data_IF_172045971326
#
_entry.id   IF_172045971326
#
_cell.length_a   1.000
_cell.length_b   1.000
_cell.length_c   1.000
_cell.angle_alpha   90.00
_cell.angle_beta   90.00
_cell.angle_gamma   90.00
#
_symmetry.space_group_name_H-M   'P 1'
#
loop_
_entity.id
_entity.type
_entity.pdbx_description
1 polymer ?
#
# COMPACT_ATOMS: atom_id res chain seq x y z
N UNK A 1 15.57 5.47 -6.49
CA UNK A 1 15.31 5.57 -8.00
C UNK A 1 14.11 7.30 -7.65
N UNK A 2 14.12 7.51 -8.85
CA UNK A 2 12.82 8.63 -8.93
C UNK A 2 11.34 8.45 -8.25
N UNK A 3 10.58 9.29 -7.81
CA UNK A 3 9.30 9.14 -7.55
C UNK A 3 8.41 7.80 -8.74
N UNK A 4 8.26 8.43 -9.78
CA UNK A 4 8.09 8.01 -11.04
C UNK A 4 9.00 6.71 -11.54
N UNK A 5 10.23 6.38 -10.97
CA UNK A 5 10.63 5.23 -11.63
C UNK A 5 9.93 4.05 -10.52
N UNK A 6 9.82 4.40 -9.22
CA UNK A 6 9.37 3.72 -8.21
C UNK A 6 8.15 2.82 -8.06
N UNK A 7 7.06 4.04 -8.77
CA UNK A 7 5.65 3.66 -9.22
C UNK A 7 5.93 2.39 -10.70
N UNK A 8 6.20 2.87 -11.53
CA UNK A 8 6.69 2.25 -12.44
C UNK A 8 7.00 0.72 -12.00
N UNK A 9 8.21 0.90 -10.80
CA UNK A 9 8.71 -0.28 -10.79
C UNK A 9 7.65 -1.45 -9.69
N UNK A 10 6.73 -0.84 -8.64
CA UNK A 10 6.17 -1.41 -7.80
C UNK A 10 4.97 -1.88 -8.92
N UNK A 11 4.04 -1.55 -9.83
CA UNK A 11 3.38 -1.97 -10.82
C UNK A 11 3.91 -2.99 -11.26
N UNK A 12 4.76 -2.96 -11.94
CA UNK A 12 5.31 -4.25 -12.74
C UNK A 12 5.69 -5.18 -12.19
N UNK A 13 6.30 -5.16 -10.92
CA UNK A 13 6.53 -6.09 -9.39
C UNK A 13 5.23 -6.74 -9.01
N UNK A 14 4.20 -6.25 -8.59
CA UNK A 14 2.84 -6.37 -8.62
C UNK A 14 2.39 -7.54 -9.45
N UNK A 15 2.33 -6.56 -10.83
CA UNK A 15 1.89 -7.76 -12.01
C UNK A 15 2.52 -9.17 -11.85
N UNK A 16 3.94 -9.10 -12.05
CA UNK A 16 4.57 -9.94 -11.79
C UNK A 16 4.33 -11.35 -10.66
N UNK A 17 4.16 -10.81 -9.49
CA UNK A 17 3.52 -11.39 -8.55
C UNK A 17 1.95 -11.82 -8.55
N UNK A 18 0.87 -10.86 -9.06
CA UNK A 18 -0.43 -11.51 -9.33
C UNK A 18 -0.61 -12.66 -10.49
N UNK A 19 0.11 -12.48 -11.58
CA UNK A 19 0.72 -13.73 -12.03
C UNK A 19 1.48 -14.89 -11.99
N UNK A 20 2.15 -15.03 -10.62
CA UNK A 20 2.69 -16.32 -10.09
C UNK A 20 1.73 -16.36 -9.20
N UNK A 21 0.73 -15.79 -8.96
CA UNK A 21 -0.07 -16.17 -8.13
C UNK A 21 -1.30 -17.14 -8.46
N UNK A 22 -1.43 -17.22 -10.10
CA UNK A 22 -2.28 -17.58 -10.83
C UNK A 22 -3.19 -16.84 -11.13
N UNK A 23 -3.43 -15.03 -11.11
CA UNK A 23 -4.21 -14.53 -11.46
C UNK A 23 -4.02 -13.78 -13.41
N UNK A 24 -5.14 -13.63 -14.08
CA UNK A 24 -4.95 -13.05 -15.42
C UNK A 24 -4.68 -11.30 -14.77
N UNK A 25 -3.75 -10.67 -15.80
CA UNK A 25 -3.23 -9.41 -14.83
C UNK A 25 -3.46 -8.67 -15.77
N UNK A 26 -4.45 -7.63 -15.88
CA UNK A 26 -4.93 -6.41 -17.01
C UNK A 26 -4.16 -5.46 -16.92
N UNK A 27 -3.42 -4.87 -17.55
CA UNK A 27 -2.77 -3.60 -17.16
C UNK A 27 -3.94 -2.23 -18.19
N UNK A 28 -3.69 -1.74 -17.11
CA UNK A 28 -4.69 0.00 -18.05
C UNK A 28 -3.51 0.41 -18.48
N UNK A 29 -3.70 0.44 -20.36
CA UNK A 29 -2.75 2.00 -20.79
C UNK A 29 -4.05 3.14 -20.87
N UNK A 30 -3.14 4.35 -20.39
CA UNK A 30 -4.18 5.45 -20.63
C UNK A 30 -3.46 6.43 -19.44
N UNK A 31 -2.98 7.90 -19.95
CA UNK A 31 -2.93 8.86 -18.75
C UNK A 31 -3.90 8.85 -17.90
N UNK A 32 -2.94 8.44 -16.67
CA UNK A 32 -4.14 9.16 -15.55
C UNK A 32 -5.68 8.58 -15.85
N UNK A 33 -5.64 6.93 -15.58
CA UNK A 33 -7.26 6.53 -14.79
C UNK A 33 -7.45 6.89 -13.80
N UNK A 34 -8.41 7.31 -13.03
CA UNK A 34 -8.28 7.06 -11.49
C UNK A 34 -9.38 5.83 -11.18
N UNK A 35 -8.69 5.74 -9.76
CA UNK A 35 -8.97 4.61 -8.77
C UNK A 35 -8.12 3.66 -8.47
N UNK A 36 -7.52 2.94 -9.56
CA UNK A 36 -6.61 1.49 -9.33
C UNK A 36 -5.68 1.38 -10.80
N UNK A 37 -5.04 1.01 -10.53
CA UNK A 37 -3.68 0.59 -11.32
C UNK A 37 -3.63 -0.57 -12.34
N UNK A 38 -4.02 -1.92 -11.83
CA UNK A 38 -4.53 -2.78 -12.33
C UNK A 38 -5.48 -3.77 -11.95
N UNK A 39 -6.04 -4.58 -12.72
CA UNK A 39 -7.13 -5.60 -12.61
C UNK A 39 -6.24 -6.91 -12.53
N UNK A 40 -6.86 -7.98 -11.50
CA UNK A 40 -6.37 -9.14 -11.23
C UNK A 40 -7.86 -9.96 -11.37
N UNK A 41 -7.38 -11.09 -12.07
CA UNK A 41 -8.96 -11.75 -12.23
C UNK A 41 -8.38 -13.02 -12.14
N UNK A 42 -9.01 -13.92 -11.37
CA UNK A 42 -8.76 -15.61 -11.07
C UNK A 42 -10.16 -16.34 -11.11
N UNK A 43 -10.38 -17.47 -12.12
CA UNK A 43 -12.10 -17.80 -12.08
C UNK A 43 -13.21 -16.80 -12.03
N UNK A 44 -14.27 -16.25 -11.47
CA UNK A 44 -15.09 -15.33 -10.67
C UNK A 44 -14.26 -13.96 -10.50
N UNK A 45 -13.35 -14.46 -9.57
CA UNK A 45 -13.04 -13.28 -8.96
C UNK A 45 -12.19 -12.61 -9.48
N UNK A 46 -12.60 -10.86 -9.32
CA UNK A 46 -12.14 -9.73 -9.82
C UNK A 46 -11.78 -8.80 -8.73
N UNK A 47 -10.39 -8.05 -8.93
CA UNK A 47 -9.87 -7.88 -8.04
C UNK A 47 -9.53 -6.01 -8.72
N UNK A 48 -9.80 -5.13 -8.23
CA UNK A 48 -9.67 -3.59 -8.49
C UNK A 48 -8.24 -3.09 -7.97
N UNK A 49 -7.16 -3.62 -8.00
CA UNK A 49 -5.81 -3.40 -7.31
C UNK A 49 -4.91 -1.59 -7.34
N UNK A 50 -4.91 -1.09 -6.64
CA UNK A 50 -3.91 -0.03 -6.60
C UNK A 50 -2.54 -0.29 -5.77
N UNK A 51 -1.79 0.08 -6.48
CA UNK A 51 -0.48 -0.18 -6.18
C UNK A 51 0.52 1.40 -5.37
N UNK A 52 1.23 0.94 -4.61
CA UNK A 52 1.98 1.94 -3.99
C UNK A 52 3.17 1.92 -3.40
N UNK A 53 4.26 2.46 -4.39
CA UNK A 53 5.81 1.98 -4.31
C UNK A 53 6.27 3.03 -2.93
N UNK A 54 7.35 2.78 -2.47
CA UNK A 54 7.97 3.55 -1.51
C UNK A 54 9.36 2.95 -1.23
N UNK A 55 10.64 3.72 -1.16
CA UNK A 55 11.71 3.90 -1.02
C UNK A 55 11.91 4.62 0.47
N UNK A 56 11.20 4.36 1.17
CA UNK A 56 11.82 5.55 2.63
C UNK A 56 11.13 5.30 3.51
N UNK A 57 10.54 3.85 3.67
CA UNK A 57 9.94 3.20 4.91
C UNK A 57 8.30 3.83 5.18
N UNK A 58 7.96 4.06 4.67
CA UNK A 58 6.47 4.86 4.54
C UNK A 58 5.66 4.88 3.25
N UNK A 59 4.31 5.62 3.27
CA UNK A 59 3.78 5.36 2.17
C UNK A 59 2.48 6.90 2.69
N UNK A 60 2.37 7.38 1.76
CA UNK A 60 1.68 8.79 2.00
C UNK A 60 0.59 8.74 1.91
N UNK A 61 -0.84 8.03 2.31
CA UNK A 61 -2.16 7.86 2.22
C UNK A 61 -3.16 9.03 2.33
N UNK A 62 -3.51 9.32 3.47
CA UNK A 62 -3.84 10.34 4.40
C UNK A 62 -3.28 11.71 4.30
N UNK A 63 -2.07 12.03 3.84
CA UNK A 63 -1.57 13.18 4.41
C UNK A 63 -1.40 14.14 3.56
N UNK A 64 -2.58 14.16 2.20
CA UNK A 64 -3.20 15.41 1.24
C UNK A 64 -4.16 15.62 2.53
N UNK A 65 -4.99 15.22 3.40
CA UNK A 65 -5.82 15.15 3.64
C UNK A 65 -5.83 15.97 5.43
N UNK A 66 -4.63 15.70 5.56
CA UNK A 66 -4.03 16.88 7.03
C UNK A 66 -4.09 18.32 6.68
N UNK A 67 -5.02 18.92 7.28
CA UNK A 67 -4.86 20.73 6.94
C UNK A 67 -5.24 20.84 8.37
N UNK A 68 -4.81 22.54 8.35
CA UNK A 68 -4.92 23.56 9.53
C UNK A 68 -6.22 23.23 9.74
N UNK A 69 -6.84 22.75 11.39
CA UNK A 69 -7.59 22.26 12.24
C UNK A 69 -8.54 20.96 12.18
N UNK A 70 -7.68 20.59 10.84
CA UNK A 70 -8.20 18.56 10.50
C UNK A 70 -7.33 17.79 11.21
N UNK A 71 -7.69 17.03 12.14
CA UNK A 71 -6.62 16.27 13.39
C UNK A 71 -6.27 14.84 11.94
N UNK A 72 -5.56 14.16 12.45
CA UNK A 72 -5.08 12.76 11.88
C UNK A 72 -6.33 11.75 11.51
N UNK A 73 -7.35 11.54 12.74
CA UNK A 73 -8.16 10.79 12.81
C UNK A 73 -9.23 10.68 11.52
N UNK A 74 -9.55 12.32 11.61
CA UNK A 74 -10.73 12.96 10.21
C UNK A 74 -9.78 13.23 9.23
N UNK A 75 -8.63 13.32 8.68
CA UNK A 75 -7.66 12.81 7.82
C UNK A 75 -7.76 11.51 7.22
N UNK A 76 -7.76 10.44 8.09
CA UNK A 76 -7.63 9.21 7.85
C UNK A 76 -9.18 8.52 7.43
N UNK A 77 -10.47 9.23 8.13
CA UNK A 77 -11.55 9.00 7.65
C UNK A 77 -12.08 9.42 6.52
N UNK A 78 -11.03 10.87 6.17
CA UNK A 78 -11.90 11.63 5.18
C UNK A 78 -10.96 10.69 3.73
N UNK A 79 -10.18 10.32 3.86
CA UNK A 79 -9.20 9.10 2.86
C UNK A 79 -9.70 7.84 2.75
N UNK A 80 -10.31 7.51 3.76
CA UNK A 80 -11.14 6.18 3.57
C UNK A 80 -12.36 6.01 2.81
N UNK A 81 -13.24 7.40 2.89
CA UNK A 81 -14.16 7.80 2.38
C UNK A 81 -14.08 7.77 0.58
N UNK A 82 -12.77 8.51 0.40
CA UNK A 82 -12.37 8.95 -1.09
C UNK A 82 -12.17 7.35 -1.51
N UNK A 83 -11.99 6.08 -0.60
CA UNK A 83 -11.60 4.87 -1.77
C UNK A 83 -12.50 4.06 -2.10
N UNK A 84 -12.69 3.08 -2.86
CA UNK A 84 -13.64 2.56 -3.36
C UNK A 84 -13.79 1.03 -2.42
N UNK A 85 -14.70 0.38 -2.29
CA UNK A 85 -14.79 -0.54 -1.77
C UNK A 85 -14.57 -1.66 -2.02
N UNK A 86 -14.48 -2.43 -3.27
CA UNK A 86 -14.11 -3.24 -4.34
C UNK A 86 -12.71 -3.13 -4.49
N UNK A 87 -11.82 -1.65 -3.88
CA UNK A 87 -10.34 -1.53 -3.83
C UNK A 87 -9.30 -2.70 -3.11
N UNK A 88 -8.30 -3.24 -3.21
CA UNK A 88 -7.13 -3.62 -3.12
C UNK A 88 -5.60 -2.77 -2.94
N UNK A 89 -5.34 -2.92 -1.70
CA UNK A 89 -3.88 -2.12 -2.08
C UNK A 89 -2.82 -2.93 -2.07
N UNK A 90 -1.50 -2.96 -2.72
CA UNK A 90 -0.60 -3.43 -2.93
C UNK A 90 0.28 -2.33 -2.85
N UNK A 91 1.01 -2.89 -1.65
CA UNK A 91 2.45 -1.86 -0.88
C UNK A 91 3.96 -2.28 -1.37
N UNK A 92 4.65 -1.75 -2.07
CA UNK A 92 6.11 -2.07 -2.34
C UNK A 92 6.83 -1.31 -1.34
N UNK A 93 7.81 -2.07 -1.20
CA UNK A 93 8.89 -1.21 -0.50
C UNK A 93 10.23 -2.06 -1.46
N UNK A 94 10.87 -0.44 -1.36
CA UNK A 94 12.39 -0.72 -2.07
C UNK A 94 13.31 -0.19 -1.52
N UNK A 95 13.16 0.25 -0.28
CA UNK A 95 14.13 0.69 1.03
C UNK A 95 15.24 -0.94 1.29
N UNK A 96 16.50 0.41 0.80
CA UNK A 96 17.68 -1.21 0.93
C UNK A 96 16.96 -2.44 0.38
N UNK A 97 16.93 -2.35 -0.73
CA UNK A 97 16.53 -3.64 -2.00
C UNK A 97 18.03 -3.27 -3.06
N UNK A 98 18.91 -4.48 -3.53
CA UNK A 98 19.66 -3.88 -4.61
C UNK A 98 18.78 -4.67 -5.91
N UNK A 99 19.72 -4.18 -6.96
CA UNK A 99 19.33 -4.58 -8.16
C UNK A 99 19.55 -6.23 -8.36
N UNK A 100 18.25 -6.91 -8.85
CA UNK A 100 18.31 -8.35 -9.22
C UNK A 100 17.47 -8.52 -7.28
N UNK A 101 17.47 -8.24 -6.52
CA UNK A 101 16.55 -8.46 -5.21
C UNK A 101 14.98 -8.48 -5.30
N UNK A 102 14.05 -8.97 -4.77
CA UNK A 102 12.89 -8.75 -4.56
C UNK A 102 12.73 -7.55 -3.52
N UNK A 103 11.81 -7.17 -3.54
CA UNK A 103 10.79 -5.78 -2.62
C UNK A 103 10.14 -6.69 -1.71
N UNK A 104 10.11 -5.73 -0.41
CA UNK A 104 8.85 -6.33 0.45
C UNK A 104 7.73 -6.23 -0.17
N UNK A 105 6.57 -6.60 0.15
CA UNK A 105 4.99 -6.56 -0.67
C UNK A 105 4.20 -6.73 0.49
N UNK A 106 3.32 -5.67 0.64
CA UNK A 106 1.69 -6.08 1.49
C UNK A 106 0.94 -6.16 0.55
N UNK A 107 -0.29 -6.51 1.34
CA UNK A 107 -1.76 -6.58 0.55
C UNK A 107 -2.64 -6.69 1.71
N UNK A 108 -3.52 -5.26 1.44
CA UNK A 108 -4.60 -4.62 2.23
C UNK A 108 -5.77 -4.44 1.77
N UNK A 109 -7.04 -4.19 2.58
CA UNK A 109 -8.23 -3.00 2.05
C UNK A 109 -8.13 -1.66 2.71
N UNK A 110 -8.68 -1.17 2.17
CA UNK A 110 -8.47 0.79 2.61
C UNK A 110 -9.38 0.26 3.83
N UNK A 111 -10.00 -0.31 4.96
CA UNK A 111 -10.35 -0.55 6.47
C UNK A 111 -9.56 -0.52 7.16
N UNK A 112 -8.94 -1.60 6.79
CA UNK A 112 -7.33 -2.28 7.76
C UNK A 112 -6.37 -1.23 7.54
N UNK A 113 -6.26 -0.29 6.17
CA UNK A 113 -5.25 0.37 6.31
C UNK A 113 -5.45 1.37 7.24
N UNK A 114 -6.79 2.23 7.20
CA UNK A 114 -7.37 3.15 8.01
C UNK A 114 -7.22 3.06 9.31
N UNK A 115 -7.20 2.01 9.96
CA UNK A 115 -7.08 1.11 11.28
C UNK A 115 -5.84 1.18 11.41
N UNK A 116 -4.88 0.74 11.14
CA UNK A 116 -3.75 1.06 11.33
C UNK A 116 -3.17 1.86 11.15
N UNK A 117 -3.71 2.81 10.22
CA UNK A 117 -3.04 4.89 10.23
C UNK A 117 -3.49 5.14 11.20
N UNK A 118 -4.38 4.75 12.16
CA UNK A 118 -5.45 5.31 13.33
C UNK A 118 -4.30 4.96 14.73
N UNK A 119 -3.77 3.48 14.56
CA UNK A 119 -3.10 2.52 15.51
C UNK A 119 -1.51 3.24 15.39
N UNK A 120 -1.01 3.66 14.75
CA UNK A 120 0.12 4.52 14.38
C UNK A 120 0.70 6.28 15.49
N UNK A 121 1.42 6.12 16.08
CA UNK A 121 1.85 7.12 16.84
C UNK A 121 1.19 6.94 18.58
N UNK A 122 1.25 5.12 18.72
CA UNK A 122 0.53 4.96 19.96
C UNK A 122 -1.27 5.59 20.12
N UNK A 123 -1.74 5.42 18.96
CA UNK A 123 -2.92 5.25 18.72
C UNK A 123 -3.37 7.20 18.24
N UNK A 124 -2.27 8.50 18.41
CA UNK A 124 -2.54 8.86 18.00
C UNK A 124 -3.13 9.71 16.41
N UNK A 125 -3.00 8.45 15.49
CA UNK A 125 -2.94 8.47 14.37
C UNK A 125 -1.68 9.03 13.17
N UNK A 126 -1.40 8.94 12.36
CA UNK A 126 -0.82 9.67 11.60
C UNK A 126 -0.68 9.09 10.17
N UNK A 127 -0.73 10.62 8.56
CA UNK A 127 -0.65 10.68 7.65
C UNK A 127 -0.43 9.45 6.90
N UNK A 128 0.49 9.12 7.39
CA UNK A 128 1.47 7.90 6.49
C UNK A 128 1.53 6.80 7.08
N UNK A 129 1.55 5.90 6.32
CA UNK A 129 1.58 4.50 6.71
C UNK A 129 3.14 3.83 7.10
N UNK A 130 3.86 3.87 8.08
CA UNK A 130 5.27 3.05 8.30
C UNK A 130 5.21 1.91 8.19
N UNK A 131 5.85 1.61 7.82
CA UNK A 131 6.31 0.22 7.16
C UNK A 131 6.74 -0.92 8.58
N UNK A 132 8.11 -0.58 9.30
CA UNK A 132 8.71 -0.42 10.98
C UNK A 132 9.58 0.72 10.74
N UNK A 133 8.58 1.31 11.90
CA UNK A 133 9.86 2.53 12.59
C UNK A 133 11.24 2.32 13.00
N UNK A 134 11.17 0.92 13.68
CA UNK A 134 12.46 1.13 14.81
C UNK A 134 13.53 0.28 13.65
N UNK A 135 13.19 -0.15 12.13
CA UNK A 135 14.08 -0.96 11.34
C UNK A 135 14.31 0.59 10.87
N UNK A 136 13.64 1.28 10.54
CA UNK A 136 13.78 2.67 9.50
C UNK A 136 14.25 3.48 10.22
N UNK A 137 14.63 4.20 11.80
CA UNK A 137 14.45 4.99 12.55
C UNK A 137 14.72 4.47 14.16
N UNK A 138 15.93 3.99 14.39
CA UNK A 138 16.22 2.93 15.76
C UNK A 138 16.16 3.76 16.71
N UNK A 139 15.93 5.01 16.92
CA UNK A 139 15.94 6.04 17.87
C UNK A 139 14.33 6.50 18.08
N UNK A 140 13.30 5.84 17.23
CA UNK A 140 12.09 6.37 17.63
C UNK A 140 11.90 5.97 18.58
N UNK A 141 10.57 6.96 19.35
CA UNK A 141 9.31 6.21 20.13
C UNK A 141 8.73 5.56 20.05
N UNK A 142 8.45 5.55 18.69
CA UNK A 142 6.94 4.79 18.15
C UNK A 142 7.52 3.53 17.84
N UNK A 143 6.87 2.32 17.91
CA UNK A 143 6.79 1.03 17.17
C UNK A 143 6.01 1.04 16.28
N UNK A 144 5.52 1.69 15.39
CA UNK A 144 4.77 1.47 14.76
C UNK A 144 5.21 0.68 13.45
N UNK A 145 4.38 -0.31 12.86
CA UNK A 145 4.80 -1.45 12.07
C UNK A 145 3.70 -2.16 11.49
N UNK A 146 3.74 -2.24 10.02
CA UNK A 146 2.83 -2.90 8.83
C UNK A 146 2.69 -4.83 9.90
N UNK A 147 1.60 -4.81 10.12
CA UNK A 147 1.29 -6.22 10.63
C UNK A 147 1.88 -7.46 9.21
N UNK A 148 2.52 -8.73 9.96
CA UNK A 148 2.96 -9.13 9.37
C UNK A 148 1.74 -10.02 8.40
N UNK A 149 1.02 -9.91 8.89
CA UNK A 149 -0.25 -10.86 8.04
C UNK A 149 -0.72 -10.36 6.62
N UNK A 150 -0.35 -8.98 6.54
CA UNK A 150 -0.62 -8.25 5.47
C UNK A 150 0.78 -8.69 4.23
N UNK A 151 1.54 -9.56 4.36
CA UNK A 151 3.10 -10.08 3.73
C UNK A 151 1.87 -10.70 2.14
N UNK A 152 2.66 -10.16 1.61
CA UNK A 152 1.82 -10.83 0.01
C UNK A 152 2.52 -12.84 0.25
N UNK A 153 1.22 -13.11 -0.03
CA UNK A 153 1.64 -14.76 -0.11
C UNK A 153 0.04 -14.84 -1.19
N UNK A 154 0.33 -16.13 -1.38
CA UNK A 154 -0.87 -17.03 -2.69
C UNK A 154 -2.56 -16.50 -1.78
N UNK A 155 -2.18 -16.88 0.07
CA UNK A 155 -3.23 -17.49 0.89
C UNK A 155 -3.61 -16.13 0.55
N UNK A 156 -3.07 -14.95 0.74
CA UNK A 156 -3.57 -13.78 1.45
C UNK A 156 -4.51 -12.95 0.44
N UNK A 157 -3.46 -13.25 -0.98
CA UNK A 157 -4.14 -12.38 -2.33
C UNK A 157 -5.11 -13.16 -2.45
N UNK A 158 -5.35 -14.91 -2.19
CA UNK A 158 -6.91 -15.18 -2.70
C UNK A 158 -7.66 -15.31 -1.66
N UNK A 159 -7.44 -14.38 -0.60
CA UNK A 159 -8.80 -14.01 0.27
C UNK A 159 -8.77 -12.72 1.31
N UNK A 160 -8.42 -12.08 0.43
CA UNK A 160 -8.35 -10.51 0.66
C UNK A 160 -9.82 -10.03 0.14
#
# INVERSE_FOLDING_TARGET
MTPRQCEIAAESFTASLLAQAGYDVLVQYGANQPHYDLVAVKEERILMVSVKGSQNGGWMLASRFVKKGVGYYQAIDQWLIHQRNDLVYILVQFKGVAIGEAPRVYVARPPEIAEQLKAHRNGLGHGALQEDCHRDHPRSQYTDKIPLSWAFTRERIDNI
#
